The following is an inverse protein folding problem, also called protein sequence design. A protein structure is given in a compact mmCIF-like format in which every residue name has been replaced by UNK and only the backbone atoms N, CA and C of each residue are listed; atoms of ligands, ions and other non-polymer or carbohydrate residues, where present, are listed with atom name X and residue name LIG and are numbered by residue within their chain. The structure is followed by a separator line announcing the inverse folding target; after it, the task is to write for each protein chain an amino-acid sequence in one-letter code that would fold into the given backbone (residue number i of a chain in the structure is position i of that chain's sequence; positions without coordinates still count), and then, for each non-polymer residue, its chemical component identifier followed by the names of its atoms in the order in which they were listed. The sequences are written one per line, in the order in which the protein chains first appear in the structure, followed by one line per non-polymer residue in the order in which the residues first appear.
data_IF_916568508484
#
_entry.id   IF_916568508484
#
_cell.length_a   1.000
_cell.length_b   1.000
_cell.length_c   1.000
_cell.angle_alpha   90.00
_cell.angle_beta   90.00
_cell.angle_gamma   90.00
#
_symmetry.space_group_name_H-M   'P 1'
#
loop_
_entity.id
_entity.type
_entity.pdbx_description
1 polymer ?
#
# COMPACT_ATOMS: atom_id res chain seq x y z
N UNK A 1 -93.27 -15.49 84.87
CA UNK A 1 -93.76 -14.85 84.41
C UNK A 1 -93.18 -13.53 83.85
N UNK A 2 -91.91 -13.45 82.86
CA UNK A 2 -91.43 -12.26 82.20
C UNK A 2 -89.92 -12.87 81.42
N UNK A 3 -90.01 -13.20 80.27
CA UNK A 3 -88.64 -13.48 79.02
C UNK A 3 -87.61 -12.51 79.26
N UNK A 4 -86.68 -13.60 79.66
CA UNK A 4 -85.12 -13.02 79.65
C UNK A 4 -84.64 -13.71 77.90
N UNK A 5 -84.88 -12.47 77.07
CA UNK A 5 -84.10 -12.71 75.72
C UNK A 5 -82.89 -12.75 75.99
N UNK A 6 -82.21 -13.74 75.77
CA UNK A 6 -80.50 -14.15 75.61
C UNK A 6 -80.13 -12.99 74.47
N UNK A 7 -79.69 -12.04 74.81
CA UNK A 7 -79.22 -11.18 73.95
C UNK A 7 -78.28 -11.18 72.87
N UNK A 8 -78.67 -12.03 71.67
CA UNK A 8 -77.15 -11.96 70.64
C UNK A 8 -76.69 -11.11 70.50
N UNK A 9 -75.40 -11.17 70.49
CA UNK A 9 -74.22 -10.31 71.09
C UNK A 9 -74.76 -9.99 69.11
N UNK A 10 -74.35 -8.21 68.96
CA UNK A 10 -74.57 -7.61 67.75
C UNK A 10 -73.10 -7.91 67.01
N UNK A 11 -73.04 -8.92 66.68
CA UNK A 11 -71.62 -8.68 65.67
C UNK A 11 -71.87 -8.48 64.45
N UNK A 12 -72.48 -7.64 64.06
CA UNK A 12 -72.56 -7.09 62.68
C UNK A 12 -71.92 -5.70 62.51
N UNK A 13 -71.34 -4.99 63.75
CA UNK A 13 -70.59 -4.36 64.00
C UNK A 13 -69.08 -4.56 63.66
N UNK A 14 -68.84 -5.56 64.27
CA UNK A 14 -67.00 -5.89 64.33
C UNK A 14 -67.15 -6.69 62.35
N UNK A 15 -68.52 -7.10 61.74
CA UNK A 15 -68.44 -7.55 60.89
C UNK A 15 -68.50 -6.36 59.81
N UNK A 16 -69.10 -5.07 60.06
CA UNK A 16 -68.95 -4.09 58.94
C UNK A 16 -67.53 -3.59 59.51
N UNK A 17 -67.06 -3.64 60.37
CA UNK A 17 -65.81 -3.18 60.56
C UNK A 17 -64.52 -3.64 59.74
N UNK A 18 -64.83 -4.96 59.63
CA UNK A 18 -64.05 -6.33 59.23
C UNK A 18 -64.16 -5.58 57.10
N UNK A 19 -65.24 -5.58 56.96
CA UNK A 19 -65.79 -4.96 55.58
C UNK A 19 -65.07 -3.87 55.40
N UNK A 20 -65.45 -2.88 56.00
CA UNK A 20 -64.49 -1.57 55.56
C UNK A 20 -63.27 -1.61 55.70
N UNK A 21 -62.44 -2.32 56.23
CA UNK A 21 -61.49 -3.13 56.32
C UNK A 21 -60.80 -3.55 55.13
N UNK A 22 -61.91 -4.39 54.64
CA UNK A 22 -61.32 -5.44 53.61
C UNK A 22 -61.56 -4.43 52.24
N UNK A 23 -62.60 -3.29 52.40
CA UNK A 23 -62.37 -2.29 51.06
C UNK A 23 -61.27 -1.35 51.30
N UNK A 24 -60.90 -0.98 52.50
CA UNK A 24 -59.61 0.05 52.49
C UNK A 24 -58.48 -0.74 52.63
N UNK A 25 -58.53 -2.28 52.51
CA UNK A 25 -56.98 -3.41 52.16
C UNK A 25 -56.74 -2.98 50.41
N UNK A 26 -58.30 -3.37 50.20
CA UNK A 26 -58.41 -3.32 48.56
C UNK A 26 -57.84 -2.35 48.08
N UNK A 27 -58.55 -1.11 48.24
CA UNK A 27 -58.25 0.08 47.76
C UNK A 27 -56.72 0.58 48.25
N UNK A 28 -56.42 0.35 48.84
CA UNK A 28 -54.41 0.50 49.49
C UNK A 28 -53.96 -0.10 48.79
N UNK A 29 -54.12 -1.64 48.09
CA UNK A 29 -53.57 -2.56 47.14
C UNK A 29 -53.31 -2.09 45.98
N UNK A 30 -55.11 -1.76 45.37
CA UNK A 30 -55.05 -1.12 44.10
C UNK A 30 -54.21 0.54 43.80
N UNK A 31 -53.97 0.88 44.88
CA UNK A 31 -53.30 2.24 45.12
C UNK A 31 -51.46 2.03 45.25
N UNK A 32 -51.63 1.23 45.82
CA UNK A 32 -50.26 0.22 45.73
C UNK A 32 -49.62 0.10 44.09
N UNK A 33 -50.37 -1.43 43.74
CA UNK A 33 -50.33 -1.49 42.16
C UNK A 33 -49.75 -0.43 41.08
N UNK A 34 -50.88 0.63 41.47
CA UNK A 34 -50.99 2.12 40.44
C UNK A 34 -49.82 2.76 40.66
N UNK A 35 -48.97 2.55 41.72
CA UNK A 35 -48.03 2.97 42.30
C UNK A 35 -46.82 2.22 41.67
N UNK A 36 -46.79 1.12 41.82
CA UNK A 36 -45.94 -0.05 41.36
C UNK A 36 -45.37 0.31 39.66
N UNK A 37 -46.58 0.36 39.16
CA UNK A 37 -46.75 0.90 37.17
C UNK A 37 -46.38 1.88 37.33
N UNK A 38 -46.71 3.15 38.08
CA UNK A 38 -46.06 4.51 37.15
C UNK A 38 -44.33 4.57 38.02
N UNK A 39 -44.03 3.88 38.70
CA UNK A 39 -42.24 3.75 39.68
C UNK A 39 -41.99 3.09 38.03
N UNK A 40 -42.73 2.07 37.33
CA UNK A 40 -41.65 1.29 36.55
C UNK A 40 -41.92 2.21 35.25
N UNK A 41 -42.79 2.54 34.96
CA UNK A 41 -42.74 3.56 33.61
C UNK A 41 -41.91 5.09 33.96
N UNK A 42 -42.07 5.30 35.36
CA UNK A 42 -40.96 6.47 35.52
C UNK A 42 -39.28 5.81 35.27
N UNK A 43 -39.51 4.47 35.81
CA UNK A 43 -37.72 3.99 35.31
C UNK A 43 -37.35 3.43 34.09
N UNK A 44 -38.70 3.22 32.93
CA UNK A 44 -38.52 3.32 31.75
C UNK A 44 -38.28 4.57 31.15
N UNK A 45 -38.56 5.97 31.64
CA UNK A 45 -38.11 7.01 31.17
C UNK A 45 -37.26 7.29 31.47
N UNK A 46 -36.31 7.25 32.81
CA UNK A 46 -35.28 7.36 32.81
C UNK A 46 -34.07 6.94 32.28
N UNK A 47 -34.45 5.46 31.83
CA UNK A 47 -33.72 4.53 31.01
C UNK A 47 -33.61 5.47 29.60
N UNK A 48 -34.78 6.09 29.23
CA UNK A 48 -34.91 6.32 27.57
C UNK A 48 -33.76 7.67 27.97
N UNK A 49 -34.41 8.39 28.68
CA UNK A 49 -33.49 9.90 29.19
C UNK A 49 -32.49 9.56 29.20
N UNK A 50 -31.82 8.66 30.08
CA UNK A 50 -30.19 8.30 30.23
C UNK A 50 -29.68 7.86 28.75
N UNK A 51 -30.10 7.24 27.56
CA UNK A 51 -30.12 7.25 26.46
C UNK A 51 -29.83 7.86 25.61
N UNK A 52 -30.93 9.11 25.68
CA UNK A 52 -31.10 10.17 24.60
C UNK A 52 -29.97 11.16 25.55
N UNK A 53 -29.63 11.24 26.57
CA UNK A 53 -27.98 11.97 26.82
C UNK A 53 -27.06 11.46 26.74
N UNK A 54 -26.72 9.96 26.59
CA UNK A 54 -25.41 9.81 26.35
C UNK A 54 -25.96 10.05 24.81
N UNK A 55 -26.60 9.76 23.78
CA UNK A 55 -26.41 9.90 22.20
C UNK A 55 -26.09 11.63 21.92
N UNK A 56 -26.87 12.00 22.80
CA UNK A 56 -26.68 13.77 23.13
C UNK A 56 -25.12 14.06 23.01
N UNK A 57 -24.99 13.38 23.86
CA UNK A 57 -23.52 13.77 24.28
C UNK A 57 -22.00 13.04 23.51
N UNK A 58 -22.40 12.22 22.25
CA UNK A 58 -21.95 11.46 21.34
C UNK A 58 -21.52 12.39 20.35
N UNK A 59 -23.22 12.50 19.90
CA UNK A 59 -23.31 13.61 18.90
C UNK A 59 -21.96 15.25 18.70
N UNK A 60 -22.40 15.49 20.16
CA UNK A 60 -21.67 17.13 20.92
C UNK A 60 -19.81 16.79 20.59
N UNK A 61 -19.52 15.48 21.26
CA UNK A 61 -18.21 15.43 20.83
C UNK A 61 -18.11 14.75 19.75
N UNK A 62 -18.61 14.76 18.94
CA UNK A 62 -18.16 14.03 17.62
C UNK A 62 -18.43 15.93 16.84
N UNK A 63 -19.29 16.59 16.98
CA UNK A 63 -19.19 17.66 16.30
C UNK A 63 -18.71 18.79 17.10
N UNK A 64 -18.35 18.53 17.80
CA UNK A 64 -17.05 19.36 18.38
C UNK A 64 -15.69 18.98 17.72
N UNK A 65 -15.26 17.53 17.74
CA UNK A 65 -14.03 17.00 17.43
C UNK A 65 -14.02 17.78 16.19
N UNK A 66 -15.10 17.35 14.99
CA UNK A 66 -15.20 17.80 13.52
C UNK A 66 -14.77 19.70 13.75
N UNK A 67 -15.19 20.27 14.51
CA UNK A 67 -14.94 21.47 13.97
C UNK A 67 -13.74 21.86 14.61
N UNK A 68 -13.14 21.36 15.86
CA UNK A 68 -11.69 21.24 16.01
C UNK A 68 -10.63 21.03 15.21
N UNK A 69 -11.02 19.73 14.41
CA UNK A 69 -10.10 19.40 13.39
C UNK A 69 -10.46 20.44 11.77
N UNK A 70 -11.56 21.03 11.55
CA UNK A 70 -11.43 22.00 10.51
C UNK A 70 -10.91 23.06 11.24
N UNK A 71 -10.10 23.76 12.06
CA UNK A 71 -9.63 24.50 12.94
C UNK A 71 -8.15 24.09 12.65
N UNK A 72 -7.75 22.59 12.99
CA UNK A 72 -6.26 22.17 12.96
C UNK A 72 -5.80 22.22 11.46
N UNK A 73 -7.06 21.57 11.05
CA UNK A 73 -6.39 21.58 9.52
C UNK A 73 -6.05 22.96 9.06
N UNK A 74 -6.85 24.05 8.90
CA UNK A 74 -6.10 25.38 8.37
C UNK A 74 -5.26 25.73 9.08
N UNK A 75 -4.62 25.24 10.13
CA UNK A 75 -3.55 25.76 10.65
C UNK A 75 -2.60 24.88 10.32
N UNK A 76 -2.45 24.42 10.33
CA UNK A 76 -2.02 22.69 9.44
C UNK A 76 -1.71 23.26 8.00
N UNK A 77 -2.43 23.05 7.24
CA UNK A 77 -1.97 23.67 5.94
C UNK A 77 -1.27 25.28 5.94
N UNK A 78 -2.10 26.44 6.48
CA UNK A 78 -0.83 27.40 6.77
C UNK A 78 0.68 27.31 7.23
N UNK A 79 0.92 26.05 8.21
CA UNK A 79 2.08 25.75 8.21
C UNK A 79 2.57 24.75 7.17
N UNK A 80 2.32 24.22 6.51
CA UNK A 80 2.81 23.39 5.24
C UNK A 80 2.99 24.56 4.29
N UNK A 81 2.24 25.30 3.68
CA UNK A 81 2.68 26.83 2.75
C UNK A 81 3.68 27.22 3.46
N UNK A 82 4.07 27.88 4.61
CA UNK A 82 4.95 28.78 4.94
C UNK A 82 6.33 28.01 4.75
N UNK A 83 6.52 26.37 5.17
CA UNK A 83 7.73 25.90 5.49
C UNK A 83 7.99 24.80 4.13
N UNK A 84 7.11 24.43 3.65
CA UNK A 84 7.25 23.67 1.80
C UNK A 84 6.19 24.16 1.15
N UNK A 85 5.71 25.66 1.00
CA UNK A 85 5.32 26.18 -0.17
C UNK A 85 6.39 26.37 -1.57
N UNK A 86 7.70 26.60 -0.91
CA UNK A 86 9.13 26.65 -2.06
C UNK A 86 9.45 25.21 -2.66
N UNK A 87 8.67 24.50 -1.97
CA UNK A 87 9.42 23.08 -2.25
C UNK A 87 8.30 22.85 -3.57
N UNK A 88 6.88 23.33 -3.48
CA UNK A 88 5.51 23.20 -4.54
C UNK A 88 5.93 23.86 -5.99
N UNK A 89 6.53 25.16 -5.83
CA UNK A 89 7.45 25.87 -6.87
C UNK A 89 8.41 25.33 -7.52
N UNK A 90 9.39 24.66 -6.84
CA UNK A 90 10.69 23.85 -7.44
C UNK A 90 10.12 22.91 -7.77
N UNK A 91 9.26 21.89 -7.46
CA UNK A 91 8.80 20.78 -8.49
C UNK A 91 8.01 20.78 -10.01
N UNK A 92 7.30 22.19 -9.15
CA UNK A 92 6.50 22.95 -10.71
C UNK A 92 7.09 23.13 -11.60
N UNK A 93 8.81 24.19 -11.53
CA UNK A 93 9.61 24.69 -11.55
C UNK A 93 10.47 23.47 -12.93
N UNK A 94 10.57 22.66 -12.10
CA UNK A 94 11.34 21.20 -12.49
C UNK A 94 10.98 20.83 -13.55
N UNK A 95 9.18 20.23 -12.94
CA UNK A 95 8.41 19.76 -14.65
C UNK A 95 8.33 20.35 -15.95
N UNK A 96 8.13 21.88 -15.30
CA UNK A 96 8.34 23.24 -16.77
C UNK A 96 9.53 22.60 -17.45
N UNK A 97 10.68 22.73 -16.98
CA UNK A 97 12.04 22.57 -17.49
C UNK A 97 12.43 21.14 -18.13
N UNK A 98 11.86 20.62 -17.83
CA UNK A 98 11.84 18.92 -18.22
C UNK A 98 10.88 18.82 -19.26
N UNK A 99 9.70 18.86 -19.35
CA UNK A 99 8.79 19.32 -20.42
C UNK A 99 9.47 20.60 -21.48
N UNK A 100 9.58 21.16 -21.01
CA UNK A 100 10.17 21.98 -22.17
C UNK A 100 11.37 22.35 -23.01
N UNK A 101 12.41 21.24 -22.23
CA UNK A 101 13.30 21.10 -22.59
C UNK A 101 13.00 19.35 -23.73
N UNK A 102 12.20 18.75 -23.53
CA UNK A 102 11.90 17.90 -24.51
C UNK A 102 11.56 18.23 -25.82
N UNK A 103 10.68 19.87 -25.75
CA UNK A 103 10.48 20.20 -27.05
C UNK A 103 11.45 21.15 -27.61
N UNK A 104 12.76 21.38 -26.87
CA UNK A 104 13.44 22.02 -27.53
C UNK A 104 13.57 23.54 -27.63
N UNK A 105 12.49 24.24 -26.72
CA UNK A 105 11.68 25.56 -26.36
C UNK A 105 12.89 26.38 -25.55
N UNK A 106 13.61 25.76 -25.22
CA UNK A 106 13.82 26.88 -23.28
C UNK A 106 15.43 27.26 -23.78
N UNK A 107 15.69 28.56 -23.63
CA UNK A 107 16.77 29.08 -23.70
C UNK A 107 17.53 28.75 -22.16
N UNK A 108 18.83 28.20 -22.67
CA UNK A 108 19.81 27.43 -21.46
C UNK A 108 20.07 28.51 -20.18
N UNK A 109 19.80 30.16 -20.67
CA UNK A 109 20.09 30.80 -19.31
C UNK A 109 18.54 31.03 -18.38
N UNK A 110 17.90 30.59 -19.08
CA UNK A 110 16.63 30.87 -18.50
C UNK A 110 16.51 30.04 -17.67
N UNK A 111 16.64 28.71 -17.42
CA UNK A 111 16.60 27.56 -16.64
C UNK A 111 17.83 27.73 -15.71
N UNK A 112 18.87 28.07 -16.14
CA UNK A 112 20.29 27.90 -15.02
C UNK A 112 19.92 29.30 -13.57
N UNK A 113 19.29 30.38 -14.31
CA UNK A 113 18.77 31.51 -13.52
C UNK A 113 17.66 31.42 -12.67
N UNK A 114 16.70 30.14 -12.97
CA UNK A 114 15.81 29.53 -12.49
C UNK A 114 16.48 28.60 -11.07
N UNK A 115 17.21 27.56 -11.89
CA UNK A 115 18.06 27.04 -11.39
C UNK A 115 18.68 27.37 -9.56
N UNK A 116 19.37 28.83 -10.25
CA UNK A 116 19.94 29.56 -9.03
C UNK A 116 18.97 30.27 -7.80
N UNK A 117 18.11 30.75 -8.30
CA UNK A 117 17.18 31.65 -7.70
C UNK A 117 16.15 30.21 -6.64
N UNK A 118 16.41 29.21 -7.12
CA UNK A 118 15.30 28.00 -6.24
C UNK A 118 16.34 27.19 -5.56
N UNK A 119 17.60 27.44 -5.37
CA UNK A 119 18.36 26.79 -4.73
C UNK A 119 18.65 27.73 -3.46
N UNK A 120 18.67 29.43 -4.01
CA UNK A 120 18.55 30.38 -2.75
C UNK A 120 17.13 29.93 -2.41
N UNK A 121 16.32 29.99 -2.29
CA UNK A 121 14.69 29.68 -1.91
C UNK A 121 14.31 28.46 -0.98
N UNK A 122 15.13 27.29 -1.48
CA UNK A 122 15.02 25.78 -0.93
C UNK A 122 16.65 25.36 -0.40
N UNK A 123 17.57 25.88 0.36
CA UNK A 123 18.73 25.33 0.66
C UNK A 123 18.55 24.01 1.19
N UNK A 124 17.84 23.57 1.62
CA UNK A 124 17.54 21.71 2.04
C UNK A 124 17.19 21.06 1.62
N UNK A 125 17.00 20.99 0.61
CA UNK A 125 15.59 20.43 -0.81
C UNK A 125 16.98 19.43 -1.51
N UNK A 126 16.83 18.73 -1.79
CA UNK A 126 17.65 17.64 -2.76
C UNK A 126 17.20 18.30 -4.32
N UNK A 127 16.14 18.63 -4.72
CA UNK A 127 15.84 18.95 -5.93
C UNK A 127 16.48 20.03 -6.78
N UNK A 128 16.29 20.88 -5.81
CA UNK A 128 17.21 22.05 -5.78
C UNK A 128 18.49 22.10 -6.35
N UNK A 129 19.85 21.58 -6.48
CA UNK A 129 20.98 21.34 -6.61
C UNK A 129 21.04 20.49 -8.00
N UNK A 130 19.81 19.30 -7.55
CA UNK A 130 20.17 18.72 -8.84
C UNK A 130 19.46 19.06 -10.33
N UNK A 131 18.64 20.30 -10.28
CA UNK A 131 18.17 20.95 -11.07
C UNK A 131 19.48 22.21 -11.28
N UNK A 132 20.09 22.61 -10.55
CA UNK A 132 21.37 23.59 -10.77
C UNK A 132 22.22 22.56 -11.74
N UNK A 133 22.67 21.02 -11.39
CA UNK A 133 23.47 20.21 -11.59
C UNK A 133 23.13 20.17 -13.38
N UNK A 134 21.94 19.73 -13.39
CA UNK A 134 21.13 19.60 -14.46
C UNK A 134 21.46 20.91 -15.85
N UNK A 135 20.61 21.70 -15.19
CA UNK A 135 21.11 23.11 -16.08
C UNK A 135 22.70 23.35 -16.17
N UNK A 136 23.58 23.35 -15.19
CA UNK A 136 24.97 23.50 -15.96
C UNK A 136 25.60 22.22 -16.61
N UNK A 137 24.87 21.19 -16.44
CA UNK A 137 25.27 20.42 -17.22
C UNK A 137 24.97 20.53 -19.07
N UNK A 138 23.13 20.98 -19.20
CA UNK A 138 22.81 21.95 -20.59
C UNK A 138 23.57 22.64 -20.83
N UNK A 139 23.91 23.29 -20.16
CA UNK A 139 25.19 24.80 -20.51
C UNK A 139 26.65 24.96 -21.08
N UNK A 140 27.01 23.28 -20.55
CA UNK A 140 27.87 22.98 -20.80
C UNK A 140 29.19 23.45 -19.99
N UNK A 141 28.43 23.65 -18.40
CA UNK A 141 29.88 24.35 -17.55
C UNK A 141 30.26 23.08 -16.05
N UNK A 142 30.89 22.34 -16.27
CA UNK A 142 31.49 20.94 -15.79
C UNK A 142 31.43 21.18 -14.34
N UNK A 143 32.73 22.58 -13.76
CA UNK A 143 32.83 22.74 -12.43
C UNK A 143 31.47 22.80 -11.75
N UNK A 144 30.85 23.85 -12.01
CA UNK A 144 29.05 24.09 -11.95
C UNK A 144 28.63 23.11 -11.57
N UNK A 145 28.39 22.11 -12.29
CA UNK A 145 27.56 21.12 -12.88
C UNK A 145 27.99 20.01 -11.39
N UNK A 146 29.80 19.71 -11.34
CA UNK A 146 29.86 18.51 -10.55
C UNK A 146 29.83 19.23 -8.97
N UNK A 147 30.07 20.02 -8.58
CA UNK A 147 29.84 20.98 -7.59
C UNK A 147 28.29 20.74 -6.80
N UNK A 148 27.18 21.21 -7.48
CA UNK A 148 25.89 20.94 -7.66
C UNK A 148 25.19 19.62 -7.52
N UNK A 149 25.98 19.22 -8.17
CA UNK A 149 25.70 17.23 -8.39
C UNK A 149 26.29 16.87 -6.33
N UNK A 150 27.21 16.93 -6.65
CA UNK A 150 27.64 16.19 -5.10
C UNK A 150 26.55 16.65 -3.96
N UNK A 151 26.31 18.25 -3.55
CA UNK A 151 25.86 18.66 -2.79
C UNK A 151 24.16 18.40 -3.10
N UNK A 152 23.46 17.57 -4.02
CA UNK A 152 22.24 16.86 -4.45
C UNK A 152 22.50 15.91 -3.76
N UNK A 153 24.03 14.62 -3.90
CA UNK A 153 23.92 13.59 -3.69
C UNK A 153 23.99 13.96 -1.16
N UNK A 154 24.25 14.64 -1.40
CA UNK A 154 24.99 14.99 -0.39
C UNK A 154 23.63 15.05 0.54
N UNK A 155 22.36 15.53 0.15
CA UNK A 155 21.17 15.58 0.31
C UNK A 155 20.15 14.31 0.58
N UNK A 156 20.30 13.69 -0.68
CA UNK A 156 19.52 12.36 -0.93
C UNK A 156 19.99 11.67 -1.99
N UNK A 157 20.33 11.04 -1.42
CA UNK A 157 21.84 10.30 -2.57
C UNK A 157 20.98 9.11 -3.86
N UNK A 158 19.53 8.81 -2.90
CA UNK A 158 18.95 7.46 -3.72
C UNK A 158 17.66 8.40 -5.04
N UNK A 159 17.14 9.51 -3.96
CA UNK A 159 16.54 10.15 -5.24
C UNK A 159 17.29 10.81 -6.25
N UNK A 160 18.62 11.49 -6.15
CA UNK A 160 19.63 11.66 -7.05
C UNK A 160 19.73 11.40 -8.04
N UNK A 161 20.47 9.58 -7.81
CA UNK A 161 21.10 8.72 -8.40
C UNK A 161 19.93 8.25 -9.77
N UNK A 162 18.25 8.16 -8.97
CA UNK A 162 17.59 7.77 -9.72
C UNK A 162 16.76 8.76 -11.00
N UNK A 163 17.08 10.15 -10.19
CA UNK A 163 16.55 11.41 -11.61
C UNK A 163 17.66 10.96 -12.78
N UNK A 164 19.07 11.02 -12.38
CA UNK A 164 19.93 11.46 -13.44
C UNK A 164 20.03 10.09 -13.96
N UNK A 165 19.89 8.52 -13.50
CA UNK A 165 19.68 8.06 -14.31
C UNK A 165 18.54 8.11 -15.65
N UNK A 166 16.83 8.28 -14.91
CA UNK A 166 15.93 8.50 -16.08
C UNK A 166 15.95 9.45 -16.33
N UNK A 167 16.60 10.55 -16.38
CA UNK A 167 16.87 11.72 -17.36
C UNK A 167 18.25 11.61 -18.45
N UNK A 168 19.21 10.75 -17.96
CA UNK A 168 20.01 10.43 -19.32
C UNK A 168 19.41 8.95 -20.17
N UNK A 169 18.53 8.14 -19.31
CA UNK A 169 18.32 7.75 -20.42
C UNK A 169 16.95 8.62 -21.48
N UNK A 170 15.98 9.78 -20.70
CA UNK A 170 15.45 9.86 -21.81
C UNK A 170 16.40 11.32 -22.95
N UNK A 171 17.30 11.41 -22.02
CA UNK A 171 18.33 12.28 -22.93
C UNK A 171 18.77 10.75 -24.09
N UNK A 172 18.61 9.81 -24.19
CA UNK A 172 19.12 9.28 -24.98
C UNK A 172 20.73 8.34 -24.31
N UNK A 173 21.20 9.13 -23.77
CA UNK A 173 22.74 8.62 -23.03
C UNK A 173 22.95 7.32 -21.78
N UNK A 174 23.33 6.51 -22.79
CA UNK A 174 22.55 5.03 -22.24
C UNK A 174 24.48 4.79 -21.12
N UNK A 175 25.57 4.82 -21.22
CA UNK A 175 26.69 4.74 -20.64
C UNK A 175 26.45 5.55 -19.17
N UNK A 176 25.93 6.72 -19.27
CA UNK A 176 25.75 7.45 -17.71
C UNK A 176 24.61 6.76 -17.06
N UNK A 177 23.92 6.63 -17.76
CA UNK A 177 21.85 6.10 -17.14
C UNK A 177 22.44 4.92 -16.42
N UNK A 178 23.22 4.27 -17.12
CA UNK A 178 23.36 2.78 -16.76
C UNK A 178 24.50 2.85 -15.17
N UNK A 179 25.34 3.72 -15.06
CA UNK A 179 26.09 4.44 -14.19
C UNK A 179 25.42 4.79 -13.16
N UNK A 180 24.51 5.45 -13.18
CA UNK A 180 23.48 5.85 -12.31
C UNK A 180 22.19 5.35 -11.66
N UNK A 181 21.92 4.41 -12.78
CA UNK A 181 20.90 3.24 -12.15
C UNK A 181 21.53 2.32 -11.55
N UNK A 182 23.08 1.55 -11.66
CA UNK A 182 24.03 0.97 -10.64
C UNK A 182 23.99 1.84 -9.24
N UNK A 183 24.70 3.28 -8.93
CA UNK A 183 24.91 3.71 -7.94
C UNK A 183 23.49 3.43 -7.32
N UNK A 184 22.03 3.69 -7.90
CA UNK A 184 20.77 3.67 -7.37
C UNK A 184 20.75 2.26 -6.76
N UNK A 185 20.50 1.19 -7.64
CA UNK A 185 20.28 -0.10 -7.41
C UNK A 185 21.56 -0.67 -5.84
N UNK A 186 22.86 0.14 -5.62
CA UNK A 186 23.94 -0.27 -4.93
C UNK A 186 23.24 -0.04 -3.53
N UNK A 187 22.28 1.31 -3.25
CA UNK A 187 21.89 1.62 -2.12
C UNK A 187 20.43 0.63 -1.84
N UNK A 188 19.59 0.11 -2.67
CA UNK A 188 18.52 -0.63 -2.17
C UNK A 188 18.90 -2.05 -1.68
N UNK A 189 17.53 -2.07 -0.79
CA UNK A 189 17.70 -3.68 0.05
C UNK A 189 17.58 -4.50 -0.93
N UNK A 190 17.85 -5.75 -1.18
CA UNK A 190 17.50 -6.71 -1.63
C UNK A 190 16.54 -7.79 -1.84
N UNK A 191 16.00 -7.05 0.04
CA UNK A 191 14.71 -8.06 0.61
C UNK A 191 13.58 -7.19 0.76
N UNK A 192 13.76 -6.37 0.38
CA UNK A 192 12.30 -5.16 0.62
C UNK A 192 12.36 -4.42 -0.73
N UNK A 193 12.97 -4.67 -1.62
CA UNK A 193 12.74 -3.86 -2.76
C UNK A 193 11.55 -3.27 -3.51
N UNK A 194 11.39 -1.84 -3.87
CA UNK A 194 10.37 -0.93 -3.41
C UNK A 194 9.47 -1.17 -5.37
N UNK A 195 8.88 -0.57 -5.79
CA UNK A 195 8.17 -0.54 -7.27
C UNK A 195 9.26 0.13 -8.42
N UNK A 196 9.95 1.20 -7.38
CA UNK A 196 10.79 1.91 -8.32
C UNK A 196 11.95 1.12 -9.30
N UNK A 197 12.78 0.24 -8.12
CA UNK A 197 13.86 -0.59 -8.00
C UNK A 197 13.53 -1.68 -9.15
N UNK A 198 11.89 -1.93 -8.81
CA UNK A 198 11.87 -3.22 -9.96
C UNK A 198 11.91 -2.55 -11.33
N UNK A 199 11.41 -1.31 -11.71
CA UNK A 199 11.18 -0.65 -12.72
C UNK A 199 12.29 -0.60 -13.73
N UNK A 200 13.22 0.12 -12.29
CA UNK A 200 14.83 -0.06 -13.20
C UNK A 200 15.20 -1.14 -13.39
N UNK A 201 15.07 -2.68 -12.93
CA UNK A 201 15.36 -3.48 -13.48
C UNK A 201 15.25 -4.38 -14.92
N UNK A 202 13.20 -3.64 -14.37
CA UNK A 202 13.07 -3.90 -15.64
C UNK A 202 13.32 -3.30 -17.06
N UNK A 203 14.05 -1.64 -17.04
CA UNK A 203 14.66 -1.22 -17.91
C UNK A 203 15.90 -1.73 -18.24
N UNK A 204 16.63 -2.30 -17.37
CA UNK A 204 18.01 -2.70 -17.61
C UNK A 204 17.55 -4.42 -18.58
N UNK A 205 16.76 -5.19 -18.18
CA UNK A 205 16.65 -6.32 -18.69
C UNK A 205 15.71 -6.08 -20.49
N UNK A 206 15.08 -4.83 -20.56
CA UNK A 206 14.95 -4.55 -21.56
C UNK A 206 15.40 -3.66 -22.77
N UNK A 207 16.87 -3.34 -21.96
CA UNK A 207 17.73 -2.82 -22.67
C UNK A 207 17.70 -1.21 -23.10
N UNK A 208 16.78 -0.93 -22.28
CA UNK A 208 16.04 0.77 -22.43
C UNK A 208 17.14 1.72 -21.73
N UNK A 209 17.89 1.38 -21.08
CA UNK A 209 19.35 1.40 -20.52
C UNK A 209 20.31 1.74 -21.45
N UNK A 210 20.53 1.12 -22.50
CA UNK A 210 21.73 1.00 -22.97
C UNK A 210 22.12 -0.61 -23.01
N UNK A 211 23.47 -1.16 -23.67
CA UNK A 211 23.78 -2.01 -23.16
C UNK A 211 24.77 -2.02 -22.38
N UNK A 212 25.08 -3.17 -21.60
CA UNK A 212 26.23 -3.00 -20.17
C UNK A 212 27.54 -3.55 -21.20
N UNK A 213 28.00 -2.91 -21.19
CA UNK A 213 29.40 -3.08 -21.99
C UNK A 213 30.22 -3.40 -20.55
N UNK A 214 29.74 -3.00 -19.44
CA UNK A 214 31.30 -3.04 -18.79
C UNK A 214 30.31 -4.13 -17.44
N UNK A 215 29.19 -4.59 -17.48
CA UNK A 215 28.64 -5.76 -16.68
C UNK A 215 28.12 -5.05 -15.80
N UNK A 216 28.22 -3.55 -15.47
CA UNK A 216 27.88 -3.28 -13.84
C UNK A 216 26.24 -3.08 -13.34
N UNK A 217 25.54 -3.37 -13.95
CA UNK A 217 24.27 -4.10 -13.38
C UNK A 217 24.09 -5.29 -13.21
N UNK A 218 24.51 -6.25 -14.02
CA UNK A 218 24.79 -7.66 -13.62
C UNK A 218 25.63 -8.02 -13.01
N UNK A 219 26.83 -7.20 -12.47
CA UNK A 219 27.43 -7.63 -11.67
C UNK A 219 26.78 -7.30 -10.15
N UNK A 220 26.26 -6.42 -9.85
CA UNK A 220 25.03 -5.99 -8.96
C UNK A 220 24.13 -6.94 -8.91
N UNK A 221 23.38 -6.78 -9.66
CA UNK A 221 22.35 -8.54 -9.50
C UNK A 221 23.00 -9.47 -8.92
N UNK A 222 24.15 -10.07 -9.31
CA UNK A 222 24.92 -11.35 -8.76
C UNK A 222 25.26 -10.88 -7.17
N UNK A 223 26.11 -9.48 -6.77
CA UNK A 223 26.30 -9.51 -5.36
C UNK A 223 25.04 -9.26 -4.93
N UNK A 224 23.56 -9.33 -5.44
CA UNK A 224 22.34 -9.49 -4.29
C UNK A 224 22.20 -10.81 -4.10
N UNK A 225 22.28 -11.39 -5.72
CA UNK A 225 22.15 -13.12 -5.58
C UNK A 225 22.79 -13.85 -4.40
N UNK A 226 24.50 -13.51 -4.29
CA UNK A 226 24.78 -14.01 -3.39
C UNK A 226 24.98 -13.80 -2.05
N UNK A 227 24.00 -12.59 -1.25
CA UNK A 227 24.01 -12.41 -0.37
C UNK A 227 23.12 -12.82 0.04
N UNK A 228 21.79 -12.80 -0.74
CA UNK A 228 21.05 -13.79 -0.45
C UNK A 228 20.55 -15.28 0.08
N UNK A 229 21.67 -15.62 -1.04
CA UNK A 229 22.25 -17.07 -0.95
C UNK A 229 22.71 -17.55 0.51
N UNK A 230 23.36 -16.19 0.79
CA UNK A 230 24.02 -16.89 2.13
C UNK A 230 22.98 -17.08 3.18
N UNK A 231 22.01 -16.03 3.47
CA UNK A 231 20.67 -16.68 4.19
C UNK A 231 20.18 -18.36 4.87
N UNK A 232 20.43 -18.82 5.86
CA UNK A 232 19.77 -19.82 6.01
C UNK A 232 18.22 -20.21 5.39
N UNK A 233 18.47 -21.22 4.78
CA UNK A 233 16.96 -21.56 4.11
C UNK A 233 16.65 -21.29 2.50
N UNK A 234 17.66 -20.61 2.33
CA UNK A 234 17.47 -19.44 1.02
C UNK A 234 16.97 -20.73 0.12
N UNK A 235 17.49 -21.55 -0.33
CA UNK A 235 17.64 -22.72 -1.19
C UNK A 235 16.46 -23.41 -1.29
N UNK A 236 15.97 -23.93 0.09
CA UNK A 236 14.59 -24.76 0.35
C UNK A 236 13.36 -23.60 0.27
N UNK A 237 13.49 -22.45 0.24
CA UNK A 237 12.43 -21.33 -0.01
C UNK A 237 12.16 -21.08 -1.70
N UNK A 238 13.33 -20.58 -2.17
CA UNK A 238 13.47 -20.95 -3.48
C UNK A 238 12.81 -22.44 -4.01
N UNK A 239 13.27 -22.91 -3.67
CA UNK A 239 13.14 -25.06 -4.28
C UNK A 239 11.07 -24.84 -4.13
N UNK A 240 11.27 -24.82 -2.55
CA UNK A 240 9.46 -24.32 -2.33
C UNK A 240 8.60 -23.37 -3.25
N UNK A 241 9.19 -22.45 -3.14
CA UNK A 241 8.27 -21.40 -4.06
C UNK A 241 8.19 -21.72 -5.42
N UNK A 242 8.85 -22.43 -6.26
CA UNK A 242 9.02 -23.19 -7.70
C UNK A 242 8.36 -24.10 -7.75
N UNK A 243 8.50 -24.84 -6.79
CA UNK A 243 7.65 -26.39 -6.55
C UNK A 243 5.58 -25.57 -6.05
N UNK A 244 5.27 -24.92 -5.44
CA UNK A 244 4.33 -24.47 -5.35
C UNK A 244 3.92 -23.40 -6.78
N UNK A 245 4.67 -23.06 -7.18
CA UNK A 245 4.19 -22.27 -9.00
C UNK A 245 3.81 -23.27 -10.08
N UNK A 246 5.06 -24.47 -9.68
CA UNK A 246 4.28 -25.15 -10.72
C UNK A 246 3.52 -26.11 -10.46
N UNK A 247 2.77 -26.01 -9.18
CA UNK A 247 1.82 -27.02 -9.09
C UNK A 247 0.53 -25.75 -9.39
N UNK A 248 0.75 -24.81 -9.28
CA UNK A 248 -0.06 -23.60 -9.62
C UNK A 248 -0.43 -23.90 -11.27
N UNK A 249 0.54 -24.43 -11.74
CA UNK A 249 -0.08 -25.23 -13.57
C UNK A 249 -0.06 -26.43 -13.70
N UNK A 250 -0.18 -27.25 -12.88
CA UNK A 250 -0.77 -28.73 -12.66
C UNK A 250 -2.26 -28.96 -12.63
N UNK A 251 -2.74 -29.13 -13.39
CA UNK A 251 -3.98 -29.22 -13.50
C UNK A 251 -4.84 -29.97 -12.42
N UNK A 252 -5.52 -29.83 -11.99
CA UNK A 252 -6.18 -30.95 -11.02
C UNK A 252 -7.07 -32.27 -11.19
N UNK A 253 -7.77 -32.10 -12.43
CA UNK A 253 -8.05 -33.24 -13.36
C UNK A 253 -7.33 -33.13 -15.06
N UNK A 254 -6.46 -34.46 -14.86
CA UNK A 254 -5.79 -34.05 -16.50
C UNK A 254 -7.27 -34.22 -17.52
N UNK A 255 -6.65 -33.66 -18.49
CA UNK A 255 -7.64 -33.66 -19.79
C UNK A 255 -7.67 -34.83 -20.33
N UNK A 256 -7.04 -35.85 -19.78
CA UNK A 256 -6.64 -37.14 -20.40
C UNK A 256 -7.14 -38.27 -19.53
N UNK A 257 -7.59 -38.26 -18.61
CA UNK A 257 -7.83 -38.87 -17.56
C UNK A 257 -9.69 -39.03 -17.56
N UNK A 258 -10.06 -39.78 -18.33
CA UNK A 258 -11.73 -40.67 -18.48
C UNK A 258 -11.25 -41.99 -18.37
N UNK A 259 -11.48 -42.15 -17.20
CA UNK A 259 -11.32 -43.81 -17.02
C UNK A 259 -11.77 -44.14 -16.05
N UNK A 260 -13.57 -44.31 -15.92
CA UNK A 260 -14.60 -44.41 -14.85
C UNK A 260 -14.06 -45.68 -14.02
N UNK A 261 -14.01 -46.73 -14.37
CA UNK A 261 -13.78 -48.07 -13.78
C UNK A 261 -12.44 -48.16 -13.28
N UNK A 262 -11.51 -47.08 -13.48
CA UNK A 262 -10.47 -47.29 -12.67
C UNK A 262 -10.38 -46.97 -11.54
N UNK A 263 -11.26 -45.34 -11.56
CA UNK A 263 -11.56 -44.58 -10.03
C UNK A 263 -12.42 -45.35 -9.24
N UNK A 264 -13.17 -46.51 -9.48
CA UNK A 264 -13.57 -47.02 -8.76
C UNK A 264 -13.39 -48.31 -8.45
N UNK A 265 -12.48 -48.73 -8.74
CA UNK A 265 -11.81 -50.42 -8.42
C UNK A 265 -10.33 -50.46 -8.08
N UNK A 266 -9.37 -49.22 -8.28
CA UNK A 266 -8.06 -49.64 -8.33
C UNK A 266 -7.53 -48.46 -6.91
N UNK A 267 -6.69 -48.98 -5.92
CA UNK A 267 -5.75 -48.11 -4.70
C UNK A 267 -5.11 -47.26 -5.48
N UNK A 268 -4.52 -46.94 -6.79
CA UNK A 268 -3.59 -46.65 -7.32
C UNK A 268 -3.56 -45.16 -8.17
N UNK A 269 -4.96 -45.07 -8.22
CA UNK A 269 -5.92 -43.99 -9.18
C UNK A 269 -5.11 -42.91 -8.38
N UNK A 270 -5.17 -42.57 -7.50
CA UNK A 270 -4.41 -41.33 -7.45
C UNK A 270 -2.46 -40.78 -7.80
N UNK A 271 -2.24 -41.78 -7.65
CA UNK A 271 -0.86 -41.61 -8.12
C UNK A 271 -0.61 -41.77 -9.48
N UNK A 272 -1.59 -42.44 -10.07
CA UNK A 272 -1.87 -42.61 -11.69
C UNK A 272 -2.44 -40.99 -12.21
N UNK A 273 -3.71 -40.66 -11.53
CA UNK A 273 -3.89 -39.32 -11.71
C UNK A 273 -2.42 -38.25 -11.44
N UNK A 274 -1.91 -38.27 -10.15
CA UNK A 274 -1.05 -37.43 -10.20
C UNK A 274 0.55 -37.31 -11.01
N UNK A 275 0.90 -38.47 -11.61
CA UNK A 275 1.94 -38.89 -12.69
C UNK A 275 1.22 -38.35 -13.80
N UNK A 276 -0.30 -38.44 -14.17
CA UNK A 276 -0.06 -38.00 -15.27
C UNK A 276 -0.43 -36.38 -15.54
N UNK A 277 -1.09 -36.17 -14.19
CA UNK A 277 -0.62 -34.44 -14.22
C UNK A 277 0.39 -33.68 -14.28
N UNK A 278 1.36 -34.26 -13.73
CA UNK A 278 2.95 -34.21 -13.99
C UNK A 278 3.28 -34.25 -15.26
N UNK A 279 2.79 -35.17 -16.34
CA UNK A 279 3.13 -35.50 -17.25
C UNK A 279 2.64 -33.89 -18.59
N UNK A 280 1.34 -33.57 -17.45
CA UNK A 280 0.76 -32.67 -18.74
C UNK A 280 1.12 -31.32 -18.36
N UNK A 281 1.97 -31.09 -17.24
CA UNK A 281 2.37 -30.03 -16.59
C UNK A 281 3.99 -29.60 -17.65
N UNK A 282 4.37 -30.86 -17.73
CA UNK A 282 6.09 -30.52 -18.45
C UNK A 282 5.51 -29.60 -20.04
N UNK A 283 4.36 -30.74 -20.79
CA UNK A 283 4.02 -29.59 -21.42
C UNK A 283 3.31 -28.18 -21.75
N UNK A 284 2.36 -28.10 -20.63
CA UNK A 284 2.08 -26.60 -20.34
C UNK A 284 2.86 -25.81 -20.24
N UNK A 285 4.23 -26.04 -18.91
CA UNK A 285 5.40 -25.46 -18.41
C UNK A 285 6.13 -24.67 -20.18
N UNK A 286 6.69 -25.92 -20.95
CA UNK A 286 7.59 -25.79 -22.40
C UNK A 286 6.41 -24.84 -22.76
N UNK A 287 5.56 -25.14 -23.52
CA UNK A 287 4.95 -23.74 -24.29
C UNK A 287 5.08 -22.45 -23.47
N UNK A 288 4.81 -22.74 -22.03
CA UNK A 288 4.77 -20.85 -21.74
C UNK A 288 6.14 -20.79 -21.76
N UNK A 289 7.66 -21.07 -21.43
CA UNK A 289 8.59 -20.84 -21.42
C UNK A 289 9.15 -20.30 -23.17
N UNK A 290 8.53 -21.43 -23.99
CA UNK A 290 8.76 -21.08 -25.19
C UNK A 290 8.04 -19.68 -25.65
N UNK A 291 6.83 -19.63 -25.02
CA UNK A 291 6.12 -17.99 -25.45
C UNK A 291 7.08 -17.33 -24.75
N UNK A 292 7.26 -16.93 -23.61
CA UNK A 292 7.86 -16.10 -23.18
C UNK A 292 9.39 -15.68 -23.66
N UNK A 293 9.94 -16.92 -24.37
CA UNK A 293 11.59 -16.54 -24.78
C UNK A 293 11.20 -15.81 -26.76
N UNK A 294 9.90 -16.43 -26.93
CA UNK A 294 9.62 -16.20 -28.12
C UNK A 294 8.86 -14.65 -28.33
N UNK A 295 8.22 -14.11 -27.25
CA UNK A 295 7.76 -12.54 -27.53
C UNK A 295 8.81 -11.87 -27.59
N UNK A 296 8.72 -10.85 -28.37
CA UNK A 296 9.57 -9.74 -28.27
C UNK A 296 8.32 -8.50 -27.95
N UNK A 297 8.17 -7.99 -26.98
CA UNK A 297 7.32 -7.16 -26.31
C UNK A 297 7.79 -5.44 -26.90
N UNK A 298 6.48 -4.62 -26.86
CA UNK A 298 6.28 -3.39 -27.44
C UNK A 298 7.08 -2.58 -26.37
N UNK A 299 7.96 -2.11 -26.52
CA UNK A 299 9.11 -1.29 -25.66
C UNK A 299 8.23 0.15 -25.11
N UNK A 300 7.23 0.51 -25.75
CA UNK A 300 6.67 1.88 -25.56
C UNK A 300 6.02 2.00 -24.50
N UNK A 301 5.68 0.52 -23.80
CA UNK A 301 4.86 0.78 -22.50
C UNK A 301 5.42 1.27 -21.54
N UNK A 302 6.68 0.80 -21.35
CA UNK A 302 7.90 0.35 -20.00
C UNK A 302 8.96 2.08 -19.65
N UNK A 303 8.36 2.69 -21.44
CA UNK A 303 9.09 4.51 -21.59
C UNK A 303 8.25 4.91 -20.98
N UNK A 304 6.71 4.89 -20.80
CA UNK A 304 6.07 5.73 -20.17
C UNK A 304 5.85 5.40 -18.91
N UNK A 305 5.88 4.35 -18.71
CA UNK A 305 6.06 3.74 -17.12
C UNK A 305 6.67 4.70 -16.53
N UNK A 306 8.46 4.55 -16.99
CA UNK A 306 9.71 5.47 -16.55
C UNK A 306 9.54 6.84 -16.55
N UNK A 307 8.77 7.36 -17.40
CA UNK A 307 8.20 8.63 -17.64
C UNK A 307 7.56 9.08 -16.40
N UNK A 308 6.79 7.92 -16.21
CA UNK A 308 5.76 8.83 -14.99
C UNK A 308 6.55 8.42 -13.37
N UNK A 309 7.39 7.20 -13.63
CA UNK A 309 8.31 7.39 -12.04
C UNK A 309 8.97 8.67 -11.97
N UNK A 310 10.19 9.34 -13.83
CA UNK A 310 10.41 10.39 -13.46
C UNK A 310 9.79 11.83 -13.09
N UNK A 311 8.37 11.57 -13.81
CA UNK A 311 7.59 12.82 -13.08
C UNK A 311 7.02 12.46 -11.80
N UNK A 312 6.91 11.49 -11.29
CA UNK A 312 6.46 11.21 -9.30
C UNK A 312 7.59 11.49 -8.78
N UNK A 313 8.69 11.26 -9.23
CA UNK A 313 9.80 11.80 -8.36
C UNK A 313 10.31 13.16 -8.07
N UNK A 314 10.08 13.63 -9.31
CA UNK A 314 9.92 15.31 -9.52
C UNK A 314 8.43 15.79 -8.48
N UNK A 315 7.70 15.59 -8.68
CA UNK A 315 5.88 16.15 -8.06
C UNK A 315 5.69 15.68 -6.86
N UNK A 316 6.19 14.37 -6.44
CA UNK A 316 6.07 13.99 -5.21
C UNK A 316 6.35 14.74 -4.05
N UNK A 317 6.31 14.41 -2.63
CA UNK A 317 6.34 15.07 -1.80
C UNK A 317 7.56 14.35 -1.16
N UNK A 318 8.29 15.21 -0.08
CA UNK A 318 9.81 15.04 0.42
C UNK A 318 9.31 14.30 1.60
N UNK A 319 10.27 13.64 1.95
CA UNK A 319 10.16 12.74 3.43
C UNK A 319 9.78 13.92 4.38
N UNK A 320 10.54 15.23 4.77
CA UNK A 320 10.11 16.05 5.27
C UNK A 320 9.05 16.98 5.63
N UNK A 321 7.98 16.35 4.70
CA UNK A 321 6.29 16.75 4.31
C UNK A 321 5.60 15.70 4.89
N UNK A 322 6.03 14.51 4.78
CA UNK A 322 4.77 13.50 5.15
C UNK A 322 4.19 13.41 6.13
N UNK A 323 4.89 14.17 7.65
CA UNK A 323 4.54 14.23 8.77
C UNK A 323 3.34 15.34 9.10
N UNK A 324 3.98 16.39 8.39
CA UNK A 324 2.72 17.65 8.09
C UNK A 324 1.86 16.87 7.20
N UNK A 325 1.80 16.22 6.43
CA UNK A 325 0.69 15.98 5.35
C UNK A 325 0.23 14.85 6.04
N UNK A 326 0.56 14.36 6.53
CA UNK A 326 -0.20 12.94 7.39
C UNK A 326 -1.41 13.43 8.10
N UNK A 327 -0.14 14.04 9.20
CA UNK A 327 -1.53 15.38 10.50
C UNK A 327 -2.60 15.62 9.16
N UNK A 328 -2.55 16.65 7.96
CA UNK A 328 -3.46 17.17 7.26
C UNK A 328 -4.35 16.38 6.60
N UNK A 329 -4.06 15.37 6.38
CA UNK A 329 -4.78 13.87 5.46
C UNK A 329 -5.54 13.31 6.40
N UNK A 330 -5.35 13.10 8.19
CA UNK A 330 -5.83 12.61 9.51
C UNK A 330 -7.26 13.75 9.81
N UNK A 331 -6.68 14.89 9.74
CA UNK A 331 -7.62 15.80 10.76
C UNK A 331 -8.82 15.94 9.33
N UNK A 332 -8.61 15.90 7.84
CA UNK A 332 -9.21 15.92 6.90
C UNK A 332 -10.22 14.81 6.91
N UNK A 333 -9.67 13.50 6.93
CA UNK A 333 -10.66 12.74 7.58
C UNK A 333 -11.40 12.63 8.50
N UNK A 334 -11.06 12.96 9.72
CA UNK A 334 -11.64 13.39 10.92
C UNK A 334 -13.00 14.29 10.54
N UNK A 335 -12.51 15.45 10.25
CA UNK A 335 -13.88 16.49 9.68
C UNK A 335 -14.49 16.01 8.51
N UNK A 336 -14.03 15.01 7.65
CA UNK A 336 -15.27 14.73 6.69
C UNK A 336 -16.27 13.38 7.24
N UNK A 337 -15.68 13.01 8.21
CA UNK A 337 -16.31 11.61 8.88
C UNK A 337 -16.65 11.86 9.96
N UNK A 338 -17.43 13.35 10.27
CA UNK A 338 -18.10 13.99 11.42
C UNK A 338 -17.57 13.89 12.75
N UNK A 339 -16.06 13.70 13.28
CA UNK A 339 -15.60 14.06 14.06
C UNK A 339 -15.21 12.33 14.68
N UNK A 340 -15.50 11.58 13.82
CA UNK A 340 -15.53 9.83 14.08
C UNK A 340 -14.15 9.97 14.27
N UNK A 341 -13.23 9.73 14.95
CA UNK A 341 -11.12 9.31 14.94
C UNK A 341 -10.71 8.04 14.69
N UNK A 342 -12.05 7.04 15.10
CA UNK A 342 -11.78 5.76 14.88
C UNK A 342 -11.90 4.89 12.80
N UNK A 343 -12.83 5.70 12.54
CA UNK A 343 -13.05 5.64 11.17
C UNK A 343 -11.79 5.96 10.36
N UNK A 344 -11.49 7.17 10.68
CA UNK A 344 -10.43 7.88 9.88
C UNK A 344 -9.25 7.22 9.95
N UNK A 345 -8.94 6.97 11.19
CA UNK A 345 -7.65 6.18 11.45
C UNK A 345 -7.59 4.79 10.55
N UNK A 346 -9.01 3.88 10.46
CA UNK A 346 -9.13 2.76 9.64
C UNK A 346 -8.69 2.97 8.19
N UNK A 347 -9.51 4.03 7.74
CA UNK A 347 -8.98 4.70 6.44
C UNK A 347 -7.68 4.79 5.98
N UNK A 348 -7.22 5.29 6.97
CA UNK A 348 -5.38 5.86 7.24
C UNK A 348 -4.63 4.81 6.84
N UNK A 349 -5.00 3.93 7.56
CA UNK A 349 -4.07 2.62 7.63
C UNK A 349 -4.39 1.46 6.09
N UNK A 350 -5.75 1.81 5.78
CA UNK A 350 -5.90 0.52 4.41
C UNK A 350 -5.47 1.71 3.25
N UNK A 351 -4.95 3.04 3.58
CA UNK A 351 -4.56 3.57 2.40
C UNK A 351 -3.19 3.50 2.97
N UNK A 352 -2.24 3.30 3.94
CA UNK A 352 -0.89 2.98 3.82
C UNK A 352 -0.15 1.44 3.62
N UNK A 353 -1.04 0.63 4.05
CA UNK A 353 -0.90 -0.60 3.64
C UNK A 353 -1.02 -0.77 1.86
N UNK A 354 -1.66 -0.21 1.45
CA UNK A 354 -1.74 -0.34 -0.12
C UNK A 354 -0.62 0.51 -0.66
N UNK A 355 -0.05 0.91 0.25
CA UNK A 355 1.55 2.35 -0.45
C UNK A 355 2.57 1.41 -0.37
N UNK A 356 2.38 0.78 0.46
CA UNK A 356 4.09 -0.09 1.45
C UNK A 356 4.18 -1.68 0.94
N UNK A 357 3.75 -2.01 -0.48
CA UNK A 357 4.09 -3.09 -0.67
C UNK A 357 5.48 -3.24 -1.38
N UNK A 358 6.38 -3.53 -0.16
CA UNK A 358 7.83 -3.94 -0.67
C UNK A 358 7.81 -5.66 -0.70
N UNK A 359 8.84 -5.69 -1.61
CA UNK A 359 8.86 -7.28 -2.11
C UNK A 359 10.55 -8.03 -2.17
N UNK A 360 10.56 -9.37 -2.04
CA UNK A 360 11.82 -9.37 -1.90
C UNK A 360 12.18 -9.82 -3.51
N UNK A 361 13.62 -9.57 -3.59
CA UNK A 361 13.90 -9.72 -5.23
C UNK A 361 13.82 -11.27 -5.35
N UNK A 362 13.86 -11.96 -4.85
CA UNK A 362 13.64 -13.22 -5.48
C UNK A 362 11.94 -14.05 -5.63
N UNK A 363 11.16 -13.18 -4.97
CA UNK A 363 9.62 -13.40 -5.14
C UNK A 363 9.51 -12.59 -6.11
N UNK A 364 9.97 -11.55 -6.45
CA UNK A 364 9.74 -11.05 -7.66
C UNK A 364 10.05 -11.36 -8.68
N UNK A 365 11.52 -11.98 -9.00
CA UNK A 365 11.53 -13.00 -10.18
C UNK A 365 11.08 -14.37 -9.98
N UNK A 366 10.52 -14.48 -9.13
CA UNK A 366 9.30 -16.11 -9.21
C UNK A 366 8.36 -15.44 -9.80
N UNK A 367 7.81 -14.52 -9.12
CA UNK A 367 6.01 -13.69 -9.55
C UNK A 367 6.15 -13.50 -11.06
N UNK A 368 7.06 -12.66 -11.35
CA UNK A 368 7.78 -12.18 -13.10
C UNK A 368 7.38 -13.38 -13.99
N UNK A 369 8.56 -14.58 -13.37
CA UNK A 369 8.05 -15.34 -14.34
C UNK A 369 6.74 -16.98 -14.43
N UNK A 370 5.90 -16.37 -13.31
CA UNK A 370 4.96 -17.76 -13.31
C UNK A 370 3.50 -16.31 -13.20
N UNK A 371 3.63 -15.40 -12.57
CA UNK A 371 2.47 -14.41 -12.56
C UNK A 371 2.69 -13.08 -13.11
N UNK A 372 3.06 -12.68 -14.27
CA UNK A 372 3.40 -12.08 -14.97
C UNK A 372 2.36 -10.58 -14.78
N UNK A 373 1.23 -11.02 -15.03
CA UNK A 373 -0.03 -9.80 -14.45
C UNK A 373 0.12 -9.05 -13.36
N UNK A 374 -0.02 -10.23 -11.69
CA UNK A 374 -0.24 -9.87 -10.79
C UNK A 374 1.50 -8.95 -10.51
N UNK A 375 2.54 -9.47 -10.90
CA UNK A 375 3.86 -8.88 -10.99
C UNK A 375 3.95 -7.25 -11.63
N UNK A 376 2.88 -7.51 -13.37
CA UNK A 376 3.15 -6.47 -14.03
C UNK A 376 4.17 -6.21 -14.30
N UNK A 377 4.81 -7.21 -14.65
CA UNK A 377 6.30 -7.61 -14.94
C UNK A 377 6.11 -7.64 -16.76
N UNK A 378 7.26 -7.28 -17.51
CA UNK A 378 7.70 -7.20 -18.50
C UNK A 378 8.37 -8.50 -19.39
N UNK A 379 8.37 -9.00 -20.19
CA UNK A 379 8.31 -10.00 -20.93
C UNK A 379 10.12 -10.43 -21.20
N UNK A 380 10.83 -8.81 -20.69
CA UNK A 380 12.07 -8.60 -20.30
C UNK A 380 12.79 -9.23 -18.99
N UNK A 381 12.07 -8.88 -17.74
CA UNK A 381 12.03 -8.93 -16.97
C UNK A 381 11.53 -10.50 -16.62
N UNK A 382 10.76 -10.94 -17.12
CA UNK A 382 10.55 -13.08 -17.08
C UNK A 382 11.24 -13.37 -17.62
N UNK A 383 12.28 -12.90 -19.23
CA UNK A 383 13.38 -14.02 -19.61
C UNK A 383 14.41 -14.05 -18.47
N UNK A 384 15.16 -12.65 -17.78
CA UNK A 384 15.78 -12.33 -17.02
C UNK A 384 15.58 -13.09 -15.76
N UNK A 385 14.15 -12.88 -15.17
CA UNK A 385 13.93 -13.80 -14.04
C UNK A 385 14.47 -15.73 -14.44
N UNK A 386 13.34 -15.96 -15.80
CA UNK A 386 13.83 -17.51 -16.08
C UNK A 386 15.42 -17.23 -16.01
N UNK A 387 16.25 -16.82 -16.33
CA UNK A 387 17.75 -16.90 -16.46
C UNK A 387 18.89 -17.09 -15.47
N UNK A 388 18.10 -16.00 -14.81
CA UNK A 388 18.72 -16.27 -13.32
C UNK A 388 17.92 -17.05 -12.18
N UNK A 389 16.65 -17.38 -12.77
CA UNK A 389 16.50 -18.89 -11.64
C UNK A 389 16.14 -20.17 -12.19
N UNK A 390 17.21 -20.11 -13.39
CA UNK A 390 17.46 -21.21 -13.84
C UNK A 390 17.90 -22.93 -13.12
N UNK A 391 18.49 -22.78 -12.15
CA UNK A 391 19.34 -23.73 -11.72
C UNK A 391 17.88 -24.26 -10.44
N UNK A 392 17.35 -23.04 -9.78
CA UNK A 392 16.25 -23.68 -8.51
C UNK A 392 15.35 -23.96 -9.38
N UNK A 393 14.70 -23.76 -10.79
CA UNK A 393 13.59 -24.41 -11.75
C UNK A 393 14.07 -25.47 -12.04
N UNK A 394 15.21 -26.03 -12.17
CA UNK A 394 15.83 -27.30 -12.86
C UNK A 394 15.82 -28.19 -11.18
N UNK A 395 16.25 -27.89 -10.34
CA UNK A 395 16.05 -28.67 -9.05
C UNK A 395 14.87 -29.04 -9.03
N UNK A 396 14.02 -27.72 -8.52
CA UNK A 396 12.51 -28.12 -8.35
C UNK A 396 11.47 -29.46 -8.92
N UNK A 397 11.73 -28.63 -10.81
CA UNK A 397 11.76 -29.67 -11.82
C UNK A 397 12.06 -31.64 -11.62
N UNK A 398 13.44 -31.42 -11.03
CA UNK A 398 13.30 -32.82 -10.72
C UNK A 398 12.62 -33.84 -9.51
N UNK A 399 12.14 -32.78 -8.93
CA UNK A 399 11.42 -33.25 -7.96
C UNK A 399 9.84 -33.88 -8.14
N UNK A 400 9.07 -33.40 -9.47
CA UNK A 400 8.31 -33.84 -10.36
C UNK A 400 8.55 -34.60 -11.34
#
# INVERSE_FOLDING_TARGET
MADRIIAQADLSGIWNCLRELGEYIDTTNSNVITVGKNVDALQQDFDALTADFHAFVQAHRLTARAQLAETRLVKLRQELEQKYGHYAEIRRTTKGILQANDLAIVRQETVRAAGEELMLRAPEYWLAPALVALSAWISDHEEIAVRALREALRRDEEKTALFFALVCRRAGRGAPALHWAQHYLMRQDETALDRKAILIVDAYASGLLGVDTEGLIAQQLDAWLARLSEQPGFVEAQEGRWKEALAVMQPETPAAFHYPYLEEHSPTVADLKSTLAGAELHGKFYAHVQQIVMQNPPMRTLVQELDRVLTSLVTDFDAAEQPLREAVTFEQLVADEGGDETRAKKEMQLKQEAFEERRDFMQLLTDAAMNPREAQASVATQKMALAISKDWMLSAYRDH
#
